data_IF_293974556823
#
_entry.id   IF_293974556823
#
_cell.length_a   1.000
_cell.length_b   1.000
_cell.length_c   1.000
_cell.angle_alpha   90.00
_cell.angle_beta   90.00
_cell.angle_gamma   90.00
#
_symmetry.space_group_name_H-M   'P 1'
#
loop_
_entity.id
_entity.type
_entity.pdbx_description
1 polymer ?
#
# COMPACT_ATOMS: atom_id res chain seq x y z
N UNK A 1 -46.26 4.61 -33.80
CA UNK A 1 -45.27 4.37 -32.50
C UNK A 1 -43.83 4.44 -33.18
N UNK A 2 -43.35 5.56 -32.81
CA UNK A 2 -41.92 5.61 -32.86
C UNK A 2 -41.22 5.09 -31.16
N UNK A 3 -40.25 3.63 -31.25
CA UNK A 3 -39.67 3.00 -30.20
C UNK A 3 -38.00 3.44 -30.60
N UNK A 4 -37.80 4.49 -29.89
CA UNK A 4 -36.41 4.72 -29.02
C UNK A 4 -35.36 3.74 -29.34
N UNK A 5 -34.40 4.95 -29.82
CA UNK A 5 -33.45 4.64 -30.67
C UNK A 5 -32.05 5.25 -29.13
N UNK A 6 -32.22 5.06 -28.20
CA UNK A 6 -31.52 6.30 -27.05
C UNK A 6 -30.87 5.03 -26.55
N UNK A 7 -30.14 4.17 -26.77
CA UNK A 7 -29.45 3.40 -25.94
C UNK A 7 -28.03 2.56 -26.24
N UNK A 8 -27.66 3.54 -27.26
CA UNK A 8 -25.85 3.80 -26.95
C UNK A 8 -25.27 5.07 -27.01
N UNK A 9 -26.02 5.24 -25.63
CA UNK A 9 -24.37 6.61 -24.78
C UNK A 9 -23.60 5.79 -25.19
N UNK A 10 -22.68 5.65 -26.00
CA UNK A 10 -21.14 5.27 -26.08
C UNK A 10 -20.98 6.00 -24.65
N UNK A 11 -20.46 5.38 -23.72
CA UNK A 11 -19.84 5.58 -22.75
C UNK A 11 -18.24 6.30 -22.35
N UNK A 12 -18.22 7.06 -23.27
CA UNK A 12 -16.59 7.56 -24.12
C UNK A 12 -16.03 7.27 -23.08
N UNK A 13 -15.00 6.64 -23.45
CA UNK A 13 -13.73 4.83 -22.88
C UNK A 13 -13.04 6.33 -22.13
N UNK A 14 -13.13 5.88 -20.69
CA UNK A 14 -12.70 6.63 -19.52
C UNK A 14 -11.16 6.80 -20.33
N UNK A 15 -10.81 8.05 -19.77
CA UNK A 15 -9.31 8.39 -20.58
C UNK A 15 -8.71 7.97 -19.22
N UNK A 16 -7.52 7.20 -19.68
CA UNK A 16 -6.53 5.94 -19.15
C UNK A 16 -5.79 7.40 -18.47
N UNK A 17 -6.00 7.37 -17.00
CA UNK A 17 -4.47 8.40 -16.19
C UNK A 17 -3.28 7.63 -16.29
N UNK A 18 -2.48 7.51 -17.43
CA UNK A 18 -1.25 6.94 -17.52
C UNK A 18 -0.35 8.26 -16.54
N UNK A 19 -0.71 9.30 -16.58
CA UNK A 19 0.11 9.97 -15.57
C UNK A 19 0.30 9.13 -14.11
N UNK A 20 -0.72 9.11 -13.25
CA UNK A 20 -1.43 8.29 -12.31
C UNK A 20 -0.60 6.79 -12.05
N UNK A 21 -0.85 6.33 -13.31
CA UNK A 21 -0.57 5.12 -13.83
C UNK A 21 1.19 4.71 -14.03
N UNK A 22 1.65 5.54 -13.74
CA UNK A 22 3.65 5.68 -13.44
C UNK A 22 3.72 6.19 -12.37
N UNK A 23 3.22 6.65 -11.94
CA UNK A 23 3.61 7.57 -10.27
C UNK A 23 2.97 6.51 -9.38
N UNK A 24 2.04 5.99 -9.22
CA UNK A 24 1.79 5.00 -8.31
C UNK A 24 2.89 3.97 -7.79
N UNK A 25 3.09 3.37 -8.55
CA UNK A 25 4.15 2.03 -9.05
C UNK A 25 5.51 2.86 -8.28
N UNK A 26 5.80 3.84 -9.03
CA UNK A 26 6.91 4.28 -8.57
C UNK A 26 7.34 4.79 -6.55
N UNK A 27 6.21 5.60 -6.39
CA UNK A 27 5.90 6.31 -5.26
C UNK A 27 5.62 5.22 -4.29
N UNK A 28 4.92 3.83 -4.42
CA UNK A 28 5.01 2.70 -3.23
C UNK A 28 6.39 1.95 -3.42
N UNK A 29 6.71 1.81 -4.74
CA UNK A 29 8.21 1.01 -4.91
C UNK A 29 9.16 1.63 -3.86
N UNK A 30 9.27 2.93 -4.47
CA UNK A 30 10.46 3.89 -3.79
C UNK A 30 10.41 3.82 -2.28
N UNK A 31 9.03 4.05 -1.36
CA UNK A 31 8.53 3.74 -0.30
C UNK A 31 8.96 2.62 0.22
N UNK A 32 8.40 1.54 -0.49
CA UNK A 32 9.03 0.27 0.08
C UNK A 32 10.69 0.07 0.22
N UNK A 33 11.52 0.33 -0.94
CA UNK A 33 12.73 0.15 -0.75
C UNK A 33 13.17 1.32 0.02
N UNK A 34 12.99 2.66 0.71
CA UNK A 34 13.47 3.37 1.55
C UNK A 34 13.33 2.68 3.07
N UNK A 35 12.13 1.98 3.28
CA UNK A 35 11.85 1.30 4.43
C UNK A 35 12.61 0.24 4.67
N UNK A 36 13.15 -0.88 3.69
CA UNK A 36 13.32 -2.01 3.29
C UNK A 36 15.30 -1.69 3.97
N UNK A 37 15.59 -0.45 3.45
CA UNK A 37 16.51 -0.26 3.90
C UNK A 37 16.96 0.28 5.03
N UNK A 38 16.04 1.11 5.59
CA UNK A 38 16.02 1.35 6.99
C UNK A 38 16.28 0.36 7.80
N UNK A 39 16.05 -1.18 7.91
CA UNK A 39 16.49 -2.17 7.99
C UNK A 39 17.98 -1.98 8.88
N UNK A 40 18.73 -1.45 7.56
CA UNK A 40 20.91 -1.72 7.80
C UNK A 40 20.70 -0.58 8.65
N UNK A 41 20.62 0.90 7.99
CA UNK A 41 20.87 1.89 8.97
C UNK A 41 19.87 3.33 8.44
N UNK A 42 18.92 3.72 8.78
CA UNK A 42 18.03 4.83 8.98
C UNK A 42 18.66 5.97 8.54
N UNK A 43 19.89 6.46 8.69
CA UNK A 43 20.75 7.69 8.28
C UNK A 43 21.53 7.55 7.15
N UNK A 44 21.31 6.19 6.62
CA UNK A 44 22.46 5.92 5.40
C UNK A 44 21.18 6.92 4.06
N UNK A 45 22.45 7.05 3.01
CA UNK A 45 22.02 8.25 2.43
C UNK A 45 20.91 7.70 0.95
N UNK A 46 20.96 5.93 1.36
CA UNK A 46 20.21 5.06 0.52
C UNK A 46 18.93 5.37 1.01
N UNK A 47 18.57 4.86 2.53
CA UNK A 47 16.90 5.09 2.95
C UNK A 47 17.03 6.96 2.65
N UNK A 48 17.44 7.74 3.35
CA UNK A 48 16.78 9.40 3.24
C UNK A 48 16.45 9.58 1.84
N UNK A 49 17.41 9.07 0.52
CA UNK A 49 16.83 9.25 -0.81
C UNK A 49 15.80 8.17 -1.33
N UNK A 50 15.57 6.95 -1.02
CA UNK A 50 14.26 6.24 -1.58
C UNK A 50 13.42 6.94 -0.59
N UNK A 51 13.38 7.05 0.70
CA UNK A 51 12.15 7.78 1.58
C UNK A 51 11.68 9.04 0.92
N UNK A 52 12.47 9.98 0.55
CA UNK A 52 12.17 11.33 -0.36
C UNK A 52 11.79 11.27 -1.05
N UNK A 53 12.48 10.76 -2.41
CA UNK A 53 11.71 10.75 -3.53
C UNK A 53 10.83 9.74 -3.82
N UNK A 54 10.28 8.68 -3.11
CA UNK A 54 8.84 8.11 -2.62
C UNK A 54 7.89 9.17 -1.94
N UNK A 55 8.60 9.54 -1.13
CA UNK A 55 7.61 11.07 -0.23
C UNK A 55 6.89 11.50 -1.62
N UNK A 56 8.05 12.41 -1.74
CA UNK A 56 7.69 13.79 -3.24
C UNK A 56 6.73 12.75 -4.30
N UNK A 57 7.01 11.64 -4.74
CA UNK A 57 6.03 10.91 -5.48
C UNK A 57 4.43 10.23 -5.22
N UNK A 58 4.53 10.69 -3.75
CA UNK A 58 3.44 10.02 -3.20
C UNK A 58 2.56 11.14 -3.27
N UNK A 59 3.10 12.54 -2.82
CA UNK A 59 2.48 13.61 -3.39
C UNK A 59 2.23 14.31 -4.31
N UNK A 60 3.03 13.97 -5.43
CA UNK A 60 2.43 14.29 -6.73
C UNK A 60 1.65 13.32 -7.28
N UNK A 61 1.46 11.89 -6.85
CA UNK A 61 0.50 11.07 -7.38
C UNK A 61 -0.98 11.44 -6.38
N UNK A 62 -0.85 12.00 -5.57
CA UNK A 62 -1.93 12.21 -4.59
C UNK A 62 -2.39 14.14 -5.27
N UNK A 63 -1.93 14.69 -5.73
CA UNK A 63 -2.31 15.94 -6.27
C UNK A 63 -2.75 15.64 -7.56
N UNK A 64 -2.06 14.71 -8.64
CA UNK A 64 -2.32 14.47 -9.69
C UNK A 64 -3.51 13.38 -9.77
N UNK A 65 -4.22 12.62 -8.65
CA UNK A 65 -5.45 12.19 -8.73
C UNK A 65 -6.89 13.08 -8.17
N UNK A 66 -6.31 13.71 -7.03
CA UNK A 66 -7.16 14.92 -6.44
C UNK A 66 -7.91 15.94 -7.82
N UNK A 67 -6.35 15.83 -9.00
CA UNK A 67 -7.16 16.99 -9.67
C UNK A 67 -7.77 16.52 -11.22
N UNK A 68 -7.45 15.12 -10.84
CA UNK A 68 -7.85 14.09 -12.38
C UNK A 68 -9.42 13.94 -12.15
N UNK A 69 -10.23 13.82 -13.50
CA UNK A 69 -11.67 13.71 -14.11
C UNK A 69 -11.88 12.93 -13.98
N UNK A 70 -11.23 11.33 -13.86
CA UNK A 70 -11.67 10.34 -14.14
C UNK A 70 -10.14 9.52 -12.88
N UNK A 71 -10.14 9.41 -12.19
CA UNK A 71 -9.15 9.65 -11.27
C UNK A 71 -9.11 7.58 -11.40
N UNK A 72 -7.58 7.53 -11.65
CA UNK A 72 -7.38 6.01 -11.26
C UNK A 72 -7.70 5.25 -10.09
N UNK A 73 -7.66 6.17 -8.43
CA UNK A 73 -7.91 6.16 -7.35
C UNK A 73 -9.09 7.12 -7.16
N UNK A 74 -9.95 6.51 -6.29
CA UNK A 74 -10.88 7.06 -5.86
C UNK A 74 -10.51 7.95 -4.24
N UNK A 75 -9.69 8.39 -4.61
CA UNK A 75 -9.23 9.26 -3.00
C UNK A 75 -10.18 10.08 -1.96
N UNK A 76 -11.46 10.50 -3.01
CA UNK A 76 -12.48 11.25 -2.44
C UNK A 76 -13.53 9.94 -1.67
N UNK A 77 -13.38 8.65 -1.38
CA UNK A 77 -13.80 7.51 -0.50
C UNK A 77 -13.06 7.02 0.45
N UNK A 78 -12.20 8.07 1.18
CA UNK A 78 -11.52 8.36 2.46
C UNK A 78 -11.90 9.55 2.92
N UNK A 79 -13.03 10.28 2.69
CA UNK A 79 -13.84 11.38 3.45
C UNK A 79 -14.96 10.52 3.94
N UNK A 80 -15.45 9.43 3.75
CA UNK A 80 -16.32 8.68 4.72
C UNK A 80 -15.89 8.13 5.61
N UNK A 81 -16.14 8.65 6.84
CA UNK A 81 -15.57 7.81 8.15
C UNK A 81 -15.85 6.26 7.99
N UNK A 82 -16.97 5.78 7.95
CA UNK A 82 -16.52 4.65 7.95
C UNK A 82 -15.67 3.66 7.18
N UNK A 83 -15.57 4.05 5.80
CA UNK A 83 -14.50 3.67 5.04
C UNK A 83 -13.12 3.59 5.58
N UNK A 84 -13.15 4.65 6.05
CA UNK A 84 -11.74 5.09 6.18
C UNK A 84 -11.30 4.21 7.36
N UNK A 85 -12.92 3.90 8.69
CA UNK A 85 -12.38 3.42 9.52
C UNK A 85 -12.15 1.92 9.76
N UNK A 86 -12.61 1.55 8.74
CA UNK A 86 -12.64 0.20 7.89
C UNK A 86 -11.46 -0.35 7.91
N UNK A 87 -10.80 0.57 6.67
CA UNK A 87 -9.20 0.32 6.17
C UNK A 87 -8.19 0.49 7.55
N UNK A 88 -8.53 1.28 8.48
CA UNK A 88 -7.68 1.62 9.69
C UNK A 88 -7.28 0.32 10.31
N UNK A 89 -9.00 -0.21 10.42
CA UNK A 89 -9.38 -2.04 11.50
C UNK A 89 -8.37 -2.72 10.32
N UNK A 90 -8.24 -2.81 9.07
CA UNK A 90 -7.52 -4.06 8.23
C UNK A 90 -6.36 -3.71 8.13
N UNK A 91 -5.64 -2.39 8.37
CA UNK A 91 -4.23 -2.26 8.41
C UNK A 91 -3.85 -2.53 9.72
N UNK A 92 -4.63 -2.42 10.89
CA UNK A 92 -4.28 -2.99 12.03
C UNK A 92 -4.12 -4.44 12.34
N UNK A 93 -5.05 -5.45 11.29
CA UNK A 93 -5.19 -6.81 11.49
C UNK A 93 -4.19 -7.09 10.82
N UNK A 94 -3.93 -6.36 9.74
CA UNK A 94 -2.59 -7.18 8.85
C UNK A 94 -1.07 -6.57 9.65
N UNK A 95 -1.43 -5.55 10.23
CA UNK A 95 0.13 -5.30 11.35
C UNK A 95 0.05 -6.43 12.40
N UNK A 96 -0.99 -6.65 13.29
CA UNK A 96 -0.65 -7.88 13.83
C UNK A 96 -0.62 -9.28 13.37
N UNK A 97 -1.13 -9.88 12.41
CA UNK A 97 -0.70 -10.46 11.82
C UNK A 97 0.34 -11.18 11.22
N UNK A 98 1.53 -10.14 10.53
CA UNK A 98 2.75 -9.94 10.19
C UNK A 98 3.46 -9.62 11.52
N UNK A 99 3.07 -8.86 12.52
CA UNK A 99 3.48 -8.80 13.80
C UNK A 99 3.60 -10.26 14.61
N UNK A 100 3.00 -10.51 14.37
CA UNK A 100 2.68 -12.12 16.03
C UNK A 100 3.33 -13.17 14.71
N UNK A 101 3.32 -13.29 13.54
CA UNK A 101 4.43 -13.69 12.77
C UNK A 101 5.98 -13.68 12.76
N UNK A 102 6.10 -12.67 13.10
CA UNK A 102 7.56 -12.70 12.98
C UNK A 102 8.08 -12.56 14.80
N UNK A 103 7.18 -12.09 15.61
CA UNK A 103 7.20 -11.73 17.19
C UNK A 103 7.47 -13.43 17.99
N UNK A 104 6.48 -13.83 17.59
CA UNK A 104 6.55 -15.45 17.97
C UNK A 104 7.34 -16.33 17.86
N UNK A 105 8.18 -17.02 16.80
CA UNK A 105 9.95 -17.07 16.40
C UNK A 105 10.52 -16.41 16.98
N UNK A 106 10.60 -15.36 17.40
CA UNK A 106 11.95 -14.49 18.04
C UNK A 106 11.71 -14.55 19.14
N UNK A 107 10.35 -14.42 20.15
CA UNK A 107 10.47 -14.94 21.05
C UNK A 107 11.00 -16.58 21.73
N UNK A 108 10.14 -17.50 20.97
CA UNK A 108 10.68 -18.97 21.48
C UNK A 108 12.20 -19.06 21.39
N UNK A 109 13.15 -18.33 20.18
CA UNK A 109 14.48 -18.49 19.41
C UNK A 109 15.20 -17.63 20.91
N UNK A 110 14.88 -16.53 21.06
CA UNK A 110 15.57 -15.30 22.06
C UNK A 110 15.32 -15.06 23.58
N UNK A 111 14.05 -16.17 24.09
CA UNK A 111 13.88 -15.44 25.26
C UNK A 111 13.94 -17.26 25.99
N UNK A 112 13.11 -18.07 24.73
CA UNK A 112 12.68 -19.66 25.37
C UNK A 112 14.20 -20.62 25.01
N UNK A 113 14.95 -19.55 23.97
CA UNK A 113 16.05 -20.37 23.84
C UNK A 113 16.32 -21.83 22.89
N UNK A 114 15.04 -21.90 22.42
CA UNK A 114 14.47 -23.03 21.44
C UNK A 114 15.81 -23.04 20.09
N UNK A 115 15.58 -24.06 20.02
CA UNK A 115 17.04 -23.79 18.42
C UNK A 115 15.89 -23.32 17.00
N UNK A 116 16.62 -22.92 16.07
CA UNK A 116 15.33 -22.93 14.83
C UNK A 116 15.18 -24.14 14.33
N UNK A 117 15.33 -25.02 14.37
CA UNK A 117 14.65 -26.07 14.34
C UNK A 117 13.74 -26.79 14.72
N UNK A 118 14.03 -26.88 16.40
CA UNK A 118 12.73 -26.70 17.09
C UNK A 118 11.29 -25.81 16.75
N UNK A 119 11.96 -24.51 16.98
CA UNK A 119 10.80 -23.38 16.53
C UNK A 119 9.74 -23.73 15.51
N UNK A 120 10.61 -24.26 14.24
CA UNK A 120 9.84 -24.75 13.25
C UNK A 120 9.06 -25.57 12.83
N UNK A 121 9.35 -26.67 14.06
CA UNK A 121 8.28 -28.29 14.57
C UNK A 121 7.27 -27.58 15.12
N UNK A 122 7.39 -26.51 16.03
CA UNK A 122 6.28 -26.46 17.14
C UNK A 122 5.23 -24.91 16.13
N UNK A 123 6.04 -24.68 15.26
CA UNK A 123 5.25 -23.41 14.50
C UNK A 123 3.94 -24.42 12.91
N UNK A 124 4.85 -25.71 13.23
CA UNK A 124 4.35 -26.44 11.67
C UNK A 124 2.34 -26.48 12.24
N UNK A 125 1.76 -26.56 10.91
CA UNK A 125 0.10 -26.77 11.26
C UNK A 125 -0.25 -28.12 11.59
#
# INVERSE_FOLDING_TARGET
>A
MPFRSSLLDRHAAPHLDVIGMCLAPIAFSMLAYGVSEGGTSWSSASTITGLSVGGIALILFIFVELAQKQPLLELKVFKSSDFTRSIILTWIVQLSLFGAMLIVPLYLQGVMHYTALETGWILMP
#
